data_IF_956582446528
#
_entry.id   IF_956582446528
#
_cell.length_a   1.000
_cell.length_b   1.000
_cell.length_c   1.000
_cell.angle_alpha   90.00
_cell.angle_beta   90.00
_cell.angle_gamma   90.00
#
_symmetry.space_group_name_H-M   'P 1'
#
loop_
_entity.id
_entity.type
_entity.pdbx_description
1 polymer ?
#
# COMPACT_ATOMS: atom_id res chain seq x y z
N UNK A 1 64.36 69.50 -49.93
CA UNK A 1 63.57 70.18 -51.56
C UNK A 1 62.16 69.63 -51.45
N UNK A 2 61.44 71.09 -51.14
CA UNK A 2 60.22 71.10 -52.08
C UNK A 2 58.96 70.30 -52.64
N UNK A 3 58.12 69.87 -52.51
CA UNK A 3 56.84 70.58 -52.78
C UNK A 3 56.27 69.27 -53.15
N UNK A 4 54.79 68.79 -53.68
CA UNK A 4 53.44 69.64 -53.48
C UNK A 4 52.34 68.75 -53.20
N UNK A 5 51.15 69.08 -52.62
CA UNK A 5 49.82 69.13 -53.22
C UNK A 5 49.61 67.96 -54.00
N UNK A 6 47.71 67.32 -53.60
CA UNK A 6 46.22 67.74 -53.65
C UNK A 6 45.95 66.96 -52.85
N UNK A 7 44.89 67.39 -51.95
CA UNK A 7 43.91 66.97 -51.66
C UNK A 7 42.23 67.45 -52.28
N UNK A 8 41.44 66.68 -52.72
CA UNK A 8 40.26 67.40 -52.09
C UNK A 8 39.37 66.15 -51.67
N UNK A 9 38.48 66.66 -50.74
CA UNK A 9 37.31 66.29 -49.59
C UNK A 9 35.73 65.75 -50.85
N UNK A 10 35.35 64.84 -50.60
CA UNK A 10 33.46 65.36 -50.04
C UNK A 10 32.90 63.17 -49.50
N UNK A 11 33.11 63.38 -48.13
CA UNK A 11 31.48 63.83 -47.80
C UNK A 11 29.84 62.68 -47.75
N UNK A 12 29.92 62.05 -46.80
CA UNK A 12 28.49 61.27 -46.55
C UNK A 12 28.46 60.84 -45.66
N UNK A 13 28.13 61.45 -44.49
CA UNK A 13 27.18 61.40 -43.27
C UNK A 13 27.59 60.11 -42.30
N UNK A 14 26.90 60.14 -41.26
CA UNK A 14 26.87 59.91 -39.59
C UNK A 14 25.52 58.74 -39.32
N UNK A 15 25.25 57.53 -38.70
CA UNK A 15 25.08 57.62 -37.62
C UNK A 15 24.67 55.87 -36.83
N UNK A 16 25.66 56.14 -35.80
CA UNK A 16 24.53 55.04 -34.69
C UNK A 16 25.77 53.77 -34.24
N UNK A 17 25.91 53.61 -33.05
CA UNK A 17 26.51 52.65 -32.31
C UNK A 17 25.11 51.40 -31.85
N UNK A 18 25.05 50.12 -32.63
CA UNK A 18 24.57 48.81 -32.76
C UNK A 18 23.56 48.92 -31.34
N UNK A 19 22.78 49.44 -31.17
CA UNK A 19 21.96 48.71 -29.81
C UNK A 19 21.87 46.98 -29.56
N UNK A 20 23.15 46.68 -28.54
CA UNK A 20 22.53 45.46 -27.90
C UNK A 20 21.68 45.39 -27.19
N UNK A 21 20.77 44.83 -27.81
CA UNK A 21 19.19 44.49 -26.73
C UNK A 21 19.73 43.09 -26.28
N UNK A 22 19.87 43.52 -24.83
CA UNK A 22 19.72 42.19 -23.77
C UNK A 22 18.70 41.37 -24.11
N UNK A 23 18.59 40.18 -24.60
CA UNK A 23 17.39 39.10 -24.62
C UNK A 23 17.88 38.44 -22.93
N UNK A 24 16.69 38.70 -22.61
CA UNK A 24 16.44 38.10 -21.36
C UNK A 24 16.10 36.68 -21.64
N UNK A 25 16.97 35.68 -21.59
CA UNK A 25 16.70 34.33 -22.18
C UNK A 25 17.71 33.14 -21.39
N UNK A 26 17.62 33.09 -20.34
CA UNK A 26 18.26 31.80 -19.77
C UNK A 26 17.76 31.71 -18.22
N UNK A 27 16.41 31.69 -18.25
CA UNK A 27 15.73 31.31 -16.57
C UNK A 27 14.74 30.93 -17.16
N UNK A 28 14.59 29.69 -18.10
CA UNK A 28 13.22 29.03 -18.30
C UNK A 28 13.19 27.58 -19.02
N UNK A 29 14.60 26.80 -18.27
CA UNK A 29 15.40 25.53 -18.41
C UNK A 29 14.76 24.97 -17.18
N UNK A 30 14.33 25.65 -16.15
CA UNK A 30 14.41 24.61 -14.56
C UNK A 30 12.87 24.51 -14.50
N UNK A 31 12.29 25.02 -15.09
CA UNK A 31 10.49 25.17 -15.12
C UNK A 31 9.70 24.10 -15.81
N UNK A 32 10.16 23.76 -17.30
CA UNK A 32 9.84 22.65 -17.44
C UNK A 32 9.84 21.44 -17.36
N UNK A 33 10.57 21.12 -16.40
CA UNK A 33 11.10 19.11 -15.83
C UNK A 33 10.30 19.38 -14.54
N UNK A 34 10.06 20.14 -13.91
CA UNK A 34 8.86 20.76 -12.60
C UNK A 34 7.48 20.27 -13.07
N UNK A 35 7.41 21.29 -13.93
CA UNK A 35 5.67 20.90 -14.70
C UNK A 35 5.59 19.36 -15.26
N UNK A 36 5.95 19.31 -15.55
CA UNK A 36 6.36 17.35 -16.04
C UNK A 36 6.27 17.05 -14.92
N UNK A 37 6.84 16.43 -13.89
CA UNK A 37 6.76 16.08 -12.78
C UNK A 37 5.52 16.30 -12.35
N UNK A 38 5.20 17.40 -12.30
CA UNK A 38 3.97 17.77 -11.31
C UNK A 38 2.94 16.96 -12.16
N UNK A 39 2.82 17.46 -13.27
CA UNK A 39 1.71 16.58 -14.34
C UNK A 39 1.73 15.23 -14.29
N UNK A 40 2.72 14.44 -14.20
CA UNK A 40 3.19 12.92 -14.31
C UNK A 40 2.42 13.18 -12.65
N UNK A 41 2.57 13.21 -11.32
CA UNK A 41 2.44 12.93 -10.04
C UNK A 41 0.86 13.06 -10.31
N UNK A 42 0.23 14.01 -10.94
CA UNK A 42 -1.12 14.65 -11.32
C UNK A 42 -1.82 13.35 -11.92
N UNK A 43 -1.22 13.32 -12.51
CA UNK A 43 -1.83 11.82 -13.68
C UNK A 43 -1.85 10.93 -12.63
N UNK A 44 -1.08 9.61 -12.04
CA UNK A 44 -0.70 8.87 -11.21
C UNK A 44 -1.88 8.95 -10.15
N UNK A 45 -1.94 10.00 -9.28
CA UNK A 45 -3.10 9.98 -8.15
C UNK A 45 -4.63 9.96 -9.00
N UNK A 46 -4.61 10.49 -10.20
CA UNK A 46 -6.29 10.42 -10.81
C UNK A 46 -6.24 8.94 -11.02
N UNK A 47 -4.99 7.93 -11.67
CA UNK A 47 -5.05 6.90 -12.09
C UNK A 47 -5.57 6.08 -10.94
N UNK A 48 -4.90 6.02 -9.40
CA UNK A 48 -5.18 5.29 -8.63
C UNK A 48 -6.29 5.76 -7.93
N UNK A 49 -7.00 6.83 -8.00
CA UNK A 49 -8.62 6.87 -7.46
C UNK A 49 -9.20 6.01 -8.27
N UNK A 50 -9.00 6.44 -9.68
CA UNK A 50 -9.80 5.58 -10.61
C UNK A 50 -9.52 3.82 -10.69
N UNK A 51 -8.41 3.61 -10.59
CA UNK A 51 -8.44 2.04 -10.34
C UNK A 51 -8.26 1.22 -8.77
N UNK A 52 -9.09 1.96 -8.01
CA UNK A 52 -9.13 1.77 -6.61
C UNK A 52 -10.95 1.08 -6.52
N UNK A 53 -11.67 1.59 -7.29
CA UNK A 53 -12.83 1.60 -8.17
C UNK A 53 -13.18 0.87 -9.05
N UNK A 54 -11.79 -0.14 -9.62
CA UNK A 54 -12.11 -1.28 -10.93
C UNK A 54 -12.13 -2.48 -10.31
N UNK A 55 -13.11 -3.10 -10.64
CA UNK A 55 -12.95 -5.06 -10.63
C UNK A 55 -12.78 -5.54 -11.90
N UNK A 56 -12.43 -6.63 -11.65
CA UNK A 56 -11.99 -7.62 -12.42
C UNK A 56 -13.83 -8.65 -12.90
N UNK A 57 -14.24 -8.07 -13.94
CA UNK A 57 -15.57 -8.76 -14.73
C UNK A 57 -15.15 -10.44 -14.88
N UNK A 58 -15.66 -11.70 -13.65
CA UNK A 58 -15.14 -12.45 -14.15
C UNK A 58 -16.66 -13.14 -15.08
N UNK A 59 -16.74 -13.40 -15.93
CA UNK A 59 -17.82 -14.02 -16.56
C UNK A 59 -17.88 -15.33 -16.18
N UNK A 60 -19.73 -15.04 -15.57
CA UNK A 60 -19.93 -16.46 -14.94
C UNK A 60 -20.43 -17.32 -15.96
N UNK A 61 -19.58 -18.30 -15.87
CA UNK A 61 -20.00 -19.16 -16.85
C UNK A 61 -21.50 -20.12 -16.89
N UNK A 62 -22.50 -19.68 -17.49
CA UNK A 62 -23.38 -20.27 -16.73
C UNK A 62 -23.61 -21.96 -17.30
N UNK A 63 -24.48 -22.73 -16.57
CA UNK A 63 -24.16 -24.18 -16.90
C UNK A 63 -24.24 -24.67 -18.48
N UNK A 64 -23.18 -25.20 -18.88
CA UNK A 64 -22.75 -25.53 -20.30
C UNK A 64 -24.27 -26.56 -20.76
N UNK A 65 -24.70 -25.99 -21.60
CA UNK A 65 -25.74 -27.04 -22.61
C UNK A 65 -24.58 -27.28 -23.75
N UNK A 66 -24.14 -28.77 -23.91
CA UNK A 66 -23.45 -29.52 -24.80
C UNK A 66 -24.01 -29.62 -25.95
N UNK A 67 -23.54 -28.45 -26.93
CA UNK A 67 -23.77 -28.29 -27.90
C UNK A 67 -22.01 -29.14 -28.71
N UNK A 68 -22.43 -30.14 -29.08
CA UNK A 68 -21.61 -31.37 -29.75
C UNK A 68 -20.55 -30.41 -31.12
N UNK A 69 -19.53 -30.17 -31.44
CA UNK A 69 -19.22 -30.31 -32.76
C UNK A 69 -18.91 -29.04 -33.33
N UNK A 70 -17.48 -27.85 -32.70
CA UNK A 70 -16.76 -27.64 -33.52
C UNK A 70 -15.73 -27.09 -32.87
N UNK A 71 -14.39 -27.54 -33.14
CA UNK A 71 -13.12 -26.90 -32.96
C UNK A 71 -12.98 -25.46 -32.67
N UNK A 72 -13.69 -24.85 -31.74
CA UNK A 72 -13.22 -23.44 -31.03
C UNK A 72 -11.34 -23.47 -30.56
N UNK A 73 -10.67 -22.70 -30.77
CA UNK A 73 -10.04 -22.12 -29.91
C UNK A 73 -9.44 -22.14 -28.83
N UNK A 74 -8.86 -22.81 -27.65
CA UNK A 74 -9.10 -23.12 -26.29
C UNK A 74 -9.41 -21.63 -25.62
N UNK A 75 -9.77 -21.44 -24.49
CA UNK A 75 -10.37 -20.14 -23.31
C UNK A 75 -9.11 -19.86 -23.24
N UNK A 76 -8.59 -18.53 -23.54
CA UNK A 76 -7.36 -17.96 -22.89
C UNK A 76 -8.38 -16.47 -22.34
N UNK A 77 -9.38 -16.80 -22.36
CA UNK A 77 -10.48 -15.55 -21.50
C UNK A 77 -9.68 -15.24 -19.90
N UNK A 78 -10.10 -16.67 -19.11
CA UNK A 78 -9.78 -16.14 -17.55
C UNK A 78 -8.14 -15.78 -17.39
N UNK A 79 -7.71 -16.65 -18.30
CA UNK A 79 -5.78 -16.24 -17.84
C UNK A 79 -5.49 -14.66 -18.71
N UNK A 80 -6.18 -13.99 -19.26
CA UNK A 80 -6.39 -12.80 -19.78
C UNK A 80 -7.26 -11.64 -18.71
N UNK A 81 -7.96 -11.92 -18.18
CA UNK A 81 -8.92 -11.16 -16.86
C UNK A 81 -7.48 -11.21 -15.39
N UNK A 82 -7.01 -12.54 -14.94
CA UNK A 82 -6.09 -13.04 -14.05
C UNK A 82 -4.69 -11.66 -14.28
N UNK A 83 -4.53 -11.75 -15.71
CA UNK A 83 -3.01 -11.29 -16.20
C UNK A 83 -3.48 -9.33 -15.83
N UNK A 84 -4.78 -9.12 -16.30
CA UNK A 84 -5.31 -7.95 -15.93
C UNK A 84 -5.19 -7.35 -14.88
N UNK A 85 -6.21 -7.99 -13.90
CA UNK A 85 -6.16 -8.30 -12.53
C UNK A 85 -4.79 -7.84 -11.94
N UNK A 86 -3.94 -8.84 -12.28
CA UNK A 86 -2.49 -8.69 -11.74
C UNK A 86 -1.69 -7.37 -12.19
N UNK A 87 -1.72 -6.96 -12.88
CA UNK A 87 -1.58 -6.19 -14.03
C UNK A 87 -1.72 -4.40 -12.60
N UNK A 88 -2.97 -4.44 -12.82
CA UNK A 88 -3.58 -3.45 -12.40
C UNK A 88 -3.43 -3.29 -10.57
N UNK A 89 -3.44 -4.63 -9.97
CA UNK A 89 -3.16 -4.49 -8.41
C UNK A 89 -1.68 -4.08 -8.49
N UNK A 90 -0.59 -4.68 -9.13
CA UNK A 90 0.64 -4.72 -8.70
C UNK A 90 1.26 -3.14 -8.72
N UNK A 91 0.39 -2.26 -10.41
CA UNK A 91 0.28 -1.01 -10.29
C UNK A 91 -0.03 -0.18 -9.14
N UNK A 92 -1.37 -0.51 -8.91
CA UNK A 92 -1.84 -0.01 -7.56
C UNK A 92 -1.18 0.09 -6.17
N UNK A 93 -0.63 -0.89 -6.02
CA UNK A 93 -0.07 -1.44 -4.73
C UNK A 93 1.51 -0.93 -4.86
N UNK A 94 2.04 -1.06 -5.95
CA UNK A 94 3.62 0.18 -5.97
C UNK A 94 3.96 1.58 -5.86
N UNK A 95 2.49 1.92 -6.81
CA UNK A 95 2.33 3.11 -6.50
C UNK A 95 1.89 3.85 -5.30
N UNK A 96 1.32 3.08 -4.45
CA UNK A 96 0.91 3.31 -3.28
C UNK A 96 1.93 3.75 -1.81
N UNK A 97 3.04 2.84 -2.18
CA UNK A 97 4.33 1.89 -1.29
C UNK A 97 5.21 3.93 -1.74
N UNK A 98 4.64 5.00 -2.46
CA UNK A 98 5.73 6.37 -2.77
C UNK A 98 4.76 6.76 -2.14
N UNK A 99 3.48 6.84 -1.73
CA UNK A 99 2.64 7.98 -1.26
C UNK A 99 2.66 8.07 -0.08
N UNK A 100 1.56 9.28 0.67
CA UNK A 100 1.41 9.38 1.63
C UNK A 100 -0.03 9.74 1.74
N UNK A 101 -0.88 7.98 2.19
CA UNK A 101 -2.26 8.23 1.97
C UNK A 101 -3.42 8.59 3.51
N UNK A 102 -4.28 9.64 2.91
CA UNK A 102 -4.95 9.56 4.33
C UNK A 102 -5.67 8.53 4.63
N UNK A 103 -6.36 8.68 5.70
CA UNK A 103 -7.16 7.64 6.30
C UNK A 103 -8.35 6.91 5.20
N UNK A 104 -9.17 7.76 4.82
CA UNK A 104 -10.29 7.67 3.20
C UNK A 104 -10.19 6.81 2.19
N UNK A 105 -8.16 7.38 2.21
CA UNK A 105 -7.70 6.41 0.92
C UNK A 105 -7.23 4.84 1.18
N UNK A 106 -6.73 4.90 2.50
CA UNK A 106 -6.10 3.55 3.00
C UNK A 106 -7.78 3.01 3.37
N UNK A 107 -8.89 3.04 3.78
CA UNK A 107 -10.10 2.53 3.92
C UNK A 107 -10.47 2.11 2.80
N UNK A 108 -10.57 2.96 2.08
CA UNK A 108 -10.80 2.73 0.25
C UNK A 108 -10.37 2.02 -0.50
N UNK A 109 -8.90 1.79 -0.36
CA UNK A 109 -8.07 0.79 -1.03
C UNK A 109 -8.08 -0.63 -0.07
N UNK A 110 -8.61 -0.69 1.41
CA UNK A 110 -8.99 -2.10 1.91
C UNK A 110 -10.33 -2.92 1.37
N UNK A 111 -11.28 -1.44 1.00
CA UNK A 111 -12.46 -2.21 0.73
C UNK A 111 -11.95 -2.68 -1.31
N UNK A 112 -11.40 -2.39 -1.59
CA UNK A 112 -11.12 -2.63 -3.04
C UNK A 112 -10.52 -3.25 -3.18
N UNK A 113 -9.32 -3.91 -2.22
CA UNK A 113 -8.62 -4.99 -2.08
C UNK A 113 -9.46 -6.75 -1.60
N UNK A 114 -9.80 -6.02 -0.45
CA UNK A 114 -11.07 -7.15 0.12
C UNK A 114 -12.38 -7.93 -0.87
N UNK A 115 -12.42 -6.53 -1.60
CA UNK A 115 -13.91 -6.89 -2.53
C UNK A 115 -13.35 -7.57 -3.57
N UNK A 116 -12.41 -6.88 -4.30
CA UNK A 116 -12.03 -7.44 -5.94
C UNK A 116 -10.45 -7.97 -5.85
N UNK A 117 -9.66 -7.92 -5.29
CA UNK A 117 -8.77 -9.05 -5.09
C UNK A 117 -8.60 -9.79 -4.68
N UNK A 118 -8.98 -9.51 -3.50
CA UNK A 118 -8.19 -11.06 -2.18
C UNK A 118 -9.52 -11.97 -2.94
N UNK A 119 -10.26 -12.39 -3.47
CA UNK A 119 -11.22 -13.59 -4.41
C UNK A 119 -10.28 -14.48 -5.34
N UNK A 120 -9.43 -13.70 -5.52
CA UNK A 120 -8.81 -14.20 -6.72
C UNK A 120 -7.60 -14.72 -6.23
N UNK A 121 -7.78 -15.77 -5.52
CA UNK A 121 -6.21 -16.23 -4.98
C UNK A 121 -4.92 -16.50 -6.36
N UNK A 122 -5.18 -16.84 -7.87
CA UNK A 122 -3.92 -16.37 -8.44
C UNK A 122 -3.37 -15.31 -8.37
N UNK A 123 -4.38 -14.37 -8.55
CA UNK A 123 -3.80 -12.78 -8.16
C UNK A 123 -3.48 -12.49 -7.42
N UNK A 124 -3.71 -13.09 -6.02
CA UNK A 124 -2.89 -12.59 -4.73
C UNK A 124 -1.46 -13.47 -4.86
N UNK A 125 -1.11 -14.76 -5.13
CA UNK A 125 -0.34 -15.53 -5.61
C UNK A 125 0.58 -14.80 -6.45
N UNK A 126 0.01 -14.14 -7.26
CA UNK A 126 1.60 -13.15 -8.31
C UNK A 126 1.82 -12.02 -7.39
N UNK A 127 0.43 -11.44 -6.80
CA UNK A 127 1.43 -9.83 -6.30
C UNK A 127 2.28 -10.76 -5.11
N UNK A 128 1.95 -11.40 -4.31
CA UNK A 128 2.91 -11.65 -3.24
C UNK A 128 4.17 -12.16 -4.07
N UNK A 129 4.64 -13.04 -4.91
CA UNK A 129 5.76 -13.60 -5.65
C UNK A 129 6.33 -11.60 -5.73
N UNK A 130 5.77 -10.36 -5.98
CA UNK A 130 6.75 -9.17 -6.03
C UNK A 130 7.06 -8.89 -4.56
N UNK A 131 8.64 -8.66 -4.41
CA UNK A 131 9.08 -8.36 -3.32
C UNK A 131 8.62 -6.48 -3.27
N UNK A 132 8.77 -5.59 -4.24
CA UNK A 132 8.13 -4.47 -4.39
C UNK A 132 6.90 -4.33 -3.53
N UNK A 133 5.85 -4.75 -4.12
CA UNK A 133 4.47 -4.62 -3.66
C UNK A 133 4.33 -5.32 -1.99
N UNK A 134 5.62 -6.46 -1.96
CA UNK A 134 5.12 -7.01 -0.45
C UNK A 134 5.57 -6.20 0.69
N UNK A 135 6.64 -5.47 0.04
CA UNK A 135 7.28 -4.25 0.73
C UNK A 135 6.62 -3.25 1.05
N UNK A 136 6.04 -2.34 0.13
CA UNK A 136 5.25 -1.56 -0.27
C UNK A 136 3.56 -1.98 1.20
N UNK A 137 3.25 -2.65 1.03
CA UNK A 137 2.45 -3.65 1.45
C UNK A 137 2.43 -3.19 3.14
N UNK A 138 3.71 -3.78 3.52
CA UNK A 138 4.20 -3.44 4.66
C UNK A 138 4.65 -2.36 5.03
N UNK A 139 4.89 -1.34 4.13
CA UNK A 139 5.09 0.26 4.64
C UNK A 139 4.03 0.62 4.72
N UNK A 140 2.96 0.39 4.32
CA UNK A 140 1.61 1.16 4.50
C UNK A 140 1.26 0.89 5.76
N UNK A 141 1.11 -0.56 5.98
CA UNK A 141 0.57 -1.20 7.26
C UNK A 141 1.69 -0.88 8.31
N UNK A 142 2.61 -0.86 8.56
CA UNK A 142 3.02 -0.14 9.53
C UNK A 142 3.21 1.26 9.60
N UNK A 143 3.11 2.14 8.57
CA UNK A 143 2.17 3.46 8.85
C UNK A 143 1.03 3.94 9.65
N UNK A 144 -0.06 2.73 9.20
CA UNK A 144 -1.17 3.08 9.74
C UNK A 144 -1.65 2.49 10.82
N UNK A 145 -0.66 1.12 11.46
CA UNK A 145 -0.82 0.12 12.13
C UNK A 145 -0.07 0.44 13.40
N UNK A 146 0.72 1.84 13.16
CA UNK A 146 1.85 1.87 14.54
C UNK A 146 1.22 2.15 16.09
N UNK A 147 2.11 2.21 16.93
CA UNK A 147 1.58 2.64 18.37
C UNK A 147 1.33 3.88 18.53
N UNK A 148 1.61 4.76 17.78
CA UNK A 148 1.82 6.17 17.94
C UNK A 148 0.23 6.88 17.76
N UNK A 149 -0.61 6.35 16.95
CA UNK A 149 -1.81 6.56 15.85
C UNK A 149 -3.03 6.21 16.37
N UNK A 150 -3.07 5.38 16.97
CA UNK A 150 -4.31 4.99 18.11
C UNK A 150 -5.46 5.46 18.76
N UNK A 151 -5.56 6.85 18.09
CA UNK A 151 -6.73 7.46 18.33
C UNK A 151 -8.07 7.10 17.86
N UNK A 152 -9.02 6.67 18.13
CA UNK A 152 -10.37 6.15 18.02
C UNK A 152 -10.68 6.14 16.64
N UNK A 153 -10.88 6.80 15.76
CA UNK A 153 -10.68 6.49 14.31
C UNK A 153 -10.17 5.85 13.39
N UNK A 154 -8.49 5.28 14.17
CA UNK A 154 -7.79 4.74 13.45
C UNK A 154 -8.11 2.97 13.56
N UNK A 155 -8.81 2.62 14.49
CA UNK A 155 -8.61 1.40 15.21
C UNK A 155 -10.10 0.32 14.35
N UNK A 156 -10.68 1.26 13.09
CA UNK A 156 -11.40 0.61 12.38
C UNK A 156 -10.63 0.46 11.29
N UNK A 157 -9.50 1.42 11.05
CA UNK A 157 -8.42 1.10 9.51
C UNK A 157 -7.78 -0.24 9.79
N UNK A 158 -7.27 -0.12 11.13
CA UNK A 158 -6.03 -1.16 11.50
C UNK A 158 -6.65 -2.41 11.75
N UNK A 159 -7.72 -2.67 12.43
CA UNK A 159 -8.70 -3.94 12.67
C UNK A 159 -8.83 -4.79 10.56
N UNK A 160 -9.28 -3.54 9.92
CA UNK A 160 -9.41 -3.98 8.77
C UNK A 160 -8.27 -4.71 8.13
N UNK A 161 -7.35 -3.74 8.65
CA UNK A 161 -5.71 -4.10 7.92
C UNK A 161 -5.59 -5.55 8.33
N UNK A 162 -5.14 -5.52 9.68
CA UNK A 162 -4.98 -6.93 10.41
C UNK A 162 -5.30 -7.86 9.57
N UNK A 163 -6.93 -7.97 9.61
CA UNK A 163 -7.69 -8.68 8.76
C UNK A 163 -7.11 -9.32 7.64
N UNK A 164 -6.92 -8.36 6.47
CA UNK A 164 -6.26 -8.32 5.25
C UNK A 164 -5.28 -9.13 4.81
N UNK A 165 -3.95 -8.27 5.96
CA UNK A 165 -2.98 -8.56 6.02
C UNK A 165 -2.62 -10.16 6.73
N UNK A 166 -3.30 -10.69 7.50
CA UNK A 166 -3.58 -12.30 7.95
C UNK A 166 -4.04 -13.13 6.91
N UNK A 167 -4.90 -12.66 5.61
CA UNK A 167 -5.32 -13.36 4.78
C UNK A 167 -4.50 -13.59 3.58
N UNK A 168 -3.30 -12.83 3.50
CA UNK A 168 -2.46 -12.56 2.24
C UNK A 168 -1.03 -13.27 2.71
N UNK A 169 -0.70 -13.55 4.16
CA UNK A 169 -0.48 -14.40 5.20
C UNK A 169 -0.87 -15.77 4.45
N UNK A 170 -1.89 -15.92 4.57
CA UNK A 170 -2.44 -17.29 4.54
C UNK A 170 -2.35 -17.71 3.01
N UNK A 171 -2.99 -16.85 2.11
CA UNK A 171 -2.54 -16.90 0.68
C UNK A 171 -0.71 -17.23 0.57
N UNK A 172 0.08 -16.87 1.02
CA UNK A 172 1.88 -16.91 1.20
C UNK A 172 1.84 -17.98 1.69
N UNK A 173 1.43 -18.82 1.76
CA UNK A 173 1.83 -20.66 3.04
C UNK A 173 2.29 -20.49 4.28
N UNK A 174 2.10 -18.98 4.79
CA UNK A 174 3.01 -18.70 5.79
C UNK A 174 2.57 -18.86 7.08
N UNK A 175 1.85 -20.60 7.82
CA UNK A 175 0.55 -20.16 8.27
C UNK A 175 0.85 -21.25 9.43
N UNK A 176 2.85 -21.44 9.20
CA UNK A 176 2.61 -23.14 10.52
C UNK A 176 3.20 -22.44 11.79
N UNK A 177 2.77 -21.55 12.26
CA UNK A 177 2.67 -20.68 13.33
C UNK A 177 1.15 -21.17 14.35
N UNK A 178 1.19 -21.94 15.74
CA UNK A 178 0.50 -22.48 16.57
C UNK A 178 -0.48 -21.05 16.58
N UNK A 179 0.14 -19.98 16.96
CA UNK A 179 -0.69 -18.90 17.40
C UNK A 179 -1.49 -18.38 16.86
N UNK A 180 -1.66 -18.54 15.13
CA UNK A 180 -2.23 -18.02 14.04
C UNK A 180 -3.82 -18.21 14.13
N UNK A 181 -4.35 -19.37 14.70
CA UNK A 181 -5.82 -19.66 14.81
C UNK A 181 -6.22 -18.87 15.68
N UNK A 182 -5.88 -18.65 17.44
CA UNK A 182 -5.90 -17.85 18.22
C UNK A 182 -5.67 -16.25 17.91
N UNK A 183 -4.63 -15.80 17.10
CA UNK A 183 -4.76 -14.73 16.41
C UNK A 183 -5.81 -13.92 15.34
N UNK A 184 -6.08 -15.39 14.41
CA UNK A 184 -7.39 -14.99 13.68
C UNK A 184 -8.40 -15.02 13.93
N UNK A 185 -8.71 -15.52 15.19
CA UNK A 185 -10.28 -15.56 15.66
C UNK A 185 -10.13 -14.20 16.75
N UNK A 186 -9.12 -13.63 17.65
CA UNK A 186 -9.27 -12.37 17.76
C UNK A 186 -9.27 -11.32 16.64
N UNK A 187 -8.89 -11.09 15.96
CA UNK A 187 -8.97 -10.19 14.79
C UNK A 187 -10.79 -10.35 14.50
N UNK A 188 -11.39 -11.49 13.90
CA UNK A 188 -12.55 -11.58 13.76
C UNK A 188 -13.57 -10.88 14.97
N UNK A 189 -13.55 -11.14 16.10
CA UNK A 189 -14.13 -10.71 17.40
C UNK A 189 -13.81 -8.89 17.36
N UNK A 190 -12.67 -8.74 16.77
CA UNK A 190 -12.13 -7.24 16.86
C UNK A 190 -13.09 -6.59 15.88
N UNK A 191 -13.90 -7.19 14.79
CA UNK A 191 -14.36 -6.41 13.62
C UNK A 191 -15.73 -6.08 14.38
N UNK A 192 -16.49 -6.89 15.31
CA UNK A 192 -17.92 -6.48 15.58
C UNK A 192 -17.84 -6.19 17.32
N UNK A 193 -16.44 -6.39 17.60
CA UNK A 193 -15.84 -5.40 19.26
C UNK A 193 -16.53 -3.76 18.75
N UNK A 194 -17.78 -3.55 19.83
CA UNK A 194 -17.83 -1.98 20.11
C UNK A 194 -16.94 -1.30 21.09
N UNK A 195 -16.48 -1.89 22.10
CA UNK A 195 -15.74 -1.84 23.14
C UNK A 195 -14.63 -1.01 22.70
N UNK A 196 -13.96 -0.23 22.78
CA UNK A 196 -12.70 0.33 22.68
C UNK A 196 -11.42 -0.05 23.20
N UNK A 197 -11.94 -0.16 24.69
CA UNK A 197 -10.89 -0.61 25.85
C UNK A 197 -10.46 -1.77 25.39
N UNK A 198 -11.47 -2.27 24.66
CA UNK A 198 -10.75 -4.61 24.36
C UNK A 198 -10.52 -4.43 23.23
N UNK A 199 -10.98 -3.69 22.24
CA UNK A 199 -10.64 -3.24 20.76
C UNK A 199 -9.88 -2.78 20.47
N UNK A 200 -9.05 -1.49 21.26
CA UNK A 200 -7.28 -1.80 21.00
C UNK A 200 -6.13 -2.40 21.47
N UNK A 201 -6.56 -2.98 22.40
CA UNK A 201 -5.45 -3.87 22.84
C UNK A 201 -5.58 -5.58 22.22
N UNK A 202 -6.76 -5.51 21.50
CA UNK A 202 -6.91 -6.49 20.11
C UNK A 202 -5.86 -6.39 18.96
N UNK A 203 -6.42 -5.11 18.48
CA UNK A 203 -5.79 -4.24 17.32
C UNK A 203 -4.27 -4.21 17.61
N UNK A 204 -3.88 -4.29 18.41
CA UNK A 204 -2.01 -3.62 18.98
C UNK A 204 -1.42 -4.97 18.96
N UNK A 205 -2.09 -5.71 19.32
CA UNK A 205 -1.67 -7.59 19.97
C UNK A 205 -1.46 -8.46 18.12
N UNK A 206 -2.58 -8.25 17.40
CA UNK A 206 -3.07 -8.81 16.18
C UNK A 206 -1.67 -8.02 15.15
N UNK A 207 -1.51 -6.72 15.51
CA UNK A 207 -0.69 -5.84 14.73
C UNK A 207 0.79 -6.60 15.29
N UNK A 208 1.32 -7.08 15.93
CA UNK A 208 2.72 -7.24 16.98
C UNK A 208 2.57 -8.41 15.94
N UNK A 209 1.85 -9.62 16.17
CA UNK A 209 2.04 -10.28 15.38
C UNK A 209 2.08 -10.69 13.94
N UNK A 210 1.21 -9.84 13.07
CA UNK A 210 1.68 -9.82 11.82
C UNK A 210 2.86 -9.14 11.31
N UNK A 211 3.15 -8.33 12.12
CA UNK A 211 5.02 -7.38 12.11
C UNK A 211 5.79 -8.57 12.03
N UNK A 212 5.93 -9.81 12.86
CA UNK A 212 6.50 -10.62 12.97
C UNK A 212 6.60 -11.59 12.22
N UNK A 213 5.48 -12.12 11.67
CA UNK A 213 5.13 -13.40 10.80
C UNK A 213 5.28 -12.96 9.45
N UNK A 214 4.93 -11.30 8.54
CA UNK A 214 5.04 -11.01 7.72
C UNK A 214 6.72 -10.63 7.06
N UNK A 215 7.52 -10.28 8.29
CA UNK A 215 9.24 -10.22 8.36
C UNK A 215 9.54 -11.40 8.44
N UNK A 216 8.92 -12.56 8.45
CA UNK A 216 9.69 -13.79 8.05
C UNK A 216 9.95 -14.26 9.18
N UNK A 217 9.65 -14.13 11.04
CA UNK A 217 10.34 -14.60 11.67
C UNK A 217 9.67 -15.77 11.94
N UNK A 218 10.21 -17.12 12.17
CA UNK A 218 10.24 -18.37 12.91
C UNK A 218 8.60 -18.61 13.94
N UNK A 219 9.06 -18.11 14.94
CA UNK A 219 8.46 -17.35 16.02
C UNK A 219 7.92 -15.98 16.78
N UNK A 220 6.39 -15.44 16.84
CA UNK A 220 6.05 -14.39 16.81
C UNK A 220 6.88 -13.60 18.37
N UNK A 221 8.26 -13.36 18.27
CA UNK A 221 8.62 -12.70 19.48
C UNK A 221 8.36 -11.85 19.84
N UNK A 222 8.22 -10.90 19.30
CA UNK A 222 7.98 -9.53 19.89
C UNK A 222 6.41 -9.06 20.54
N UNK A 223 5.36 -10.36 19.67
CA UNK A 223 4.07 -10.31 20.08
C UNK A 223 3.98 -11.63 21.40
N UNK A 224 4.53 -12.66 21.45
CA UNK A 224 5.30 -12.97 22.96
C UNK A 224 5.59 -12.19 23.93
N UNK A 225 6.87 -11.75 23.62
CA UNK A 225 7.69 -10.59 24.64
C UNK A 225 6.53 -10.08 25.01
N UNK A 226 5.54 -9.11 24.54
CA UNK A 226 4.62 -8.38 24.65
C UNK A 226 3.53 -9.12 25.82
N UNK A 227 3.02 -10.31 25.46
CA UNK A 227 2.37 -10.97 26.00
C UNK A 227 2.97 -11.45 27.51
N UNK A 228 4.14 -12.07 27.58
CA UNK A 228 4.66 -11.97 28.67
C UNK A 228 4.70 -10.86 30.21
N UNK A 229 5.24 -9.87 29.06
CA UNK A 229 5.54 -8.76 30.23
C UNK A 229 4.10 -8.27 30.44
N UNK A 230 3.34 -8.14 29.89
CA UNK A 230 1.58 -7.85 30.16
C UNK A 230 1.32 -8.88 31.31
N UNK A 231 1.75 -9.95 31.44
CA UNK A 231 1.44 -10.75 32.80
C UNK A 231 2.46 -10.56 34.01
N UNK A 232 3.64 -10.33 33.92
CA UNK A 232 4.26 -10.34 34.30
C UNK A 232 4.34 -8.64 35.62
N UNK A 233 3.41 -8.03 34.77
CA UNK A 233 3.12 -6.09 35.06
C UNK A 233 1.77 -6.38 36.05
N UNK A 234 0.89 -7.40 35.59
CA UNK A 234 -0.16 -8.00 36.26
C UNK A 234 -0.45 -7.71 37.73
N UNK A 235 -0.94 -6.97 38.59
CA UNK A 235 -1.15 -6.89 39.77
C UNK A 235 -1.74 -8.13 40.23
N UNK A 236 -1.71 -8.91 41.44
CA UNK A 236 -2.51 -10.23 41.61
C UNK A 236 -3.80 -9.66 41.98
N UNK A 237 -4.38 -8.91 42.22
CA UNK A 237 -5.77 -8.64 43.35
C UNK A 237 -5.97 -7.32 43.01
N UNK A 238 -6.06 -6.81 41.62
CA UNK A 238 -6.66 -5.18 41.18
C UNK A 238 -7.33 -6.08 39.70
N UNK A 239 -8.13 -4.80 39.81
CA UNK A 239 -8.89 -4.85 37.95
C UNK A 239 -8.10 -5.16 36.95
N UNK A 240 -7.65 -6.39 36.17
CA UNK A 240 -7.06 -6.47 35.09
C UNK A 240 -7.56 -4.93 34.25
N UNK A 241 -6.29 -4.66 33.57
CA UNK A 241 -6.30 -4.06 31.95
C UNK A 241 -6.79 -4.84 31.20
N UNK A 242 -7.39 -4.05 30.74
CA UNK A 242 -8.20 -4.86 28.89
C UNK A 242 -6.62 -6.01 28.33
N UNK A 243 -5.99 -5.60 28.44
CA UNK A 243 -4.57 -6.29 27.59
C UNK A 243 -4.06 -6.67 28.54
N UNK A 244 -3.70 -7.46 29.79
CA UNK A 244 -3.72 -8.42 30.41
C UNK A 244 -4.78 -9.18 30.92
N UNK A 245 -5.86 -9.11 30.70
CA UNK A 245 -6.71 -9.86 30.60
C UNK A 245 -6.90 -10.83 29.49
N UNK A 246 -6.73 -10.05 27.63
CA UNK A 246 -6.57 -10.37 26.83
C UNK A 246 -4.87 -11.37 26.53
N UNK A 247 -3.85 -10.98 27.15
CA UNK A 247 -2.80 -12.12 27.34
C UNK A 247 -3.32 -12.93 27.87
N UNK A 248 -3.33 -13.18 29.55
CA UNK A 248 -3.72 -14.13 30.00
C UNK A 248 -5.05 -15.31 29.02
N UNK A 249 -5.60 -14.79 28.27
CA UNK A 249 -6.38 -15.31 27.50
C UNK A 249 -6.06 -16.27 26.58
N UNK A 250 -4.85 -15.14 25.99
CA UNK A 250 -4.48 -15.74 24.66
C UNK A 250 -3.00 -16.62 24.79
N UNK A 251 -2.44 -16.97 26.33
CA UNK A 251 -1.32 -17.93 27.14
C UNK A 251 -2.44 -19.20 27.58
N UNK A 252 -3.72 -18.91 27.71
CA UNK A 252 -4.61 -20.08 27.90
C UNK A 252 -4.54 -21.25 26.97
N UNK A 253 -5.46 -20.03 25.69
CA UNK A 253 -5.69 -21.32 24.19
C UNK A 253 -4.68 -21.41 24.23
N UNK A 254 -3.26 -20.96 24.03
CA UNK A 254 -1.94 -21.82 23.55
C UNK A 254 -1.88 -23.13 24.66
N UNK A 255 -1.98 -23.63 25.41
CA UNK A 255 -1.65 -24.26 26.89
C UNK A 255 -2.76 -25.46 26.40
N UNK A 256 -3.96 -25.35 25.72
CA UNK A 256 -4.97 -26.60 25.19
C UNK A 256 -4.44 -26.98 24.52
N UNK A 257 -3.87 -26.25 23.21
CA UNK A 257 -3.67 -26.95 22.30
C UNK A 257 -2.58 -27.84 21.93
N UNK A 258 -1.68 -27.34 22.64
CA UNK A 258 -0.37 -28.48 22.68
C UNK A 258 0.03 -29.75 23.51
#
# INVERSE_FOLDING_TARGET
MLKDKNKPMTAARAKGPRGRRRRHGEVEEAAEPELEASSLATCKDLLRATLTHWGPVVPVLGPTQESVGQAAPGSKAPDSIHAAASLVANWVLRSLAECLLSRAEVTRLLDWLESYILPHSVVVADLLRDSAVTSGIFRLYNRHCSVQGLAEPAQDVACKFNTIMLQLLAARGQIDSPFHPVVEALCLDCLDEKDEAKRAPTVFLVSLYVKDIWLGAQQPDTFLAHVRMARETAKPHGEAEAIVALCRNIDSSIQTDA
#
